data_IF_434590898604
#
_entry.id   IF_434590898604
#
_cell.length_a   1.000
_cell.length_b   1.000
_cell.length_c   1.000
_cell.angle_alpha   90.00
_cell.angle_beta   90.00
_cell.angle_gamma   90.00
#
_symmetry.space_group_name_H-M   'P 1'
#
loop_
_entity.id
_entity.type
_entity.pdbx_description
1 polymer ?
#
# COMPACT_ATOMS: atom_id res chain seq x y z
N UNK A 1 -24.46 -3.49 -67.14
CA UNK A 1 -23.45 -1.96 -66.71
C UNK A 1 -23.83 -2.30 -64.93
N UNK A 2 -22.49 -2.73 -64.54
CA UNK A 2 -22.55 -3.12 -62.75
C UNK A 2 -22.34 -1.58 -62.33
N UNK A 3 -22.99 -1.54 -60.81
CA UNK A 3 -22.64 -0.10 -59.95
C UNK A 3 -22.81 -1.17 -58.64
N UNK A 4 -21.47 -0.51 -57.61
CA UNK A 4 -21.17 -1.15 -56.91
C UNK A 4 -21.69 -0.48 -55.95
N UNK A 5 -22.23 -0.99 -54.72
CA UNK A 5 -22.47 -0.24 -53.41
C UNK A 5 -21.84 -0.31 -52.31
N UNK A 6 -20.43 -0.49 -52.18
CA UNK A 6 -20.22 -0.49 -50.85
C UNK A 6 -20.91 -0.13 -49.11
N UNK A 7 -21.12 -0.20 -48.34
CA UNK A 7 -21.51 0.56 -47.68
C UNK A 7 -21.44 -0.36 -46.11
N UNK A 8 -20.17 0.73 -45.99
CA UNK A 8 -19.05 0.37 -44.65
C UNK A 8 -20.19 0.88 -43.64
N UNK A 9 -20.32 -0.08 -42.33
CA UNK A 9 -21.18 0.96 -41.17
C UNK A 9 -20.83 0.37 -40.29
N UNK A 10 -19.74 0.23 -39.16
CA UNK A 10 -19.28 -0.04 -38.26
C UNK A 10 -20.30 0.07 -37.17
N UNK A 11 -20.40 -1.42 -36.62
CA UNK A 11 -21.71 -1.84 -35.37
C UNK A 11 -20.30 -1.69 -33.92
N UNK A 12 -20.35 -0.65 -33.78
CA UNK A 12 -19.57 -0.50 -32.17
C UNK A 12 -20.45 -1.21 -31.41
N UNK A 13 -20.09 -2.47 -30.47
CA UNK A 13 -20.85 -3.14 -29.51
C UNK A 13 -20.23 -2.35 -28.03
N UNK A 14 -20.97 -1.48 -27.78
CA UNK A 14 -20.81 -1.70 -26.18
C UNK A 14 -21.27 -2.56 -25.72
N UNK A 15 -20.37 -3.13 -25.22
CA UNK A 15 -20.18 -4.29 -23.77
C UNK A 15 -19.69 -2.87 -22.06
N UNK A 16 -20.99 -2.59 -22.22
CA UNK A 16 -21.45 -2.60 -20.62
C UNK A 16 -21.75 -3.58 -19.99
N UNK A 17 -20.09 -4.26 -19.39
CA UNK A 17 -19.61 -4.61 -18.42
C UNK A 17 -20.57 -4.16 -17.42
N UNK A 18 -20.93 -4.76 -16.04
CA UNK A 18 -21.25 -4.70 -14.82
C UNK A 18 -19.72 -3.71 -13.83
N UNK A 19 -19.75 -2.66 -13.57
CA UNK A 19 -19.17 -2.37 -12.56
C UNK A 19 -19.31 -3.27 -11.09
N UNK A 20 -18.56 -4.43 -11.18
CA UNK A 20 -18.10 -4.93 -9.67
C UNK A 20 -17.89 -3.60 -8.74
N UNK A 21 -18.64 -3.85 -7.99
CA UNK A 21 -18.00 -2.65 -6.76
C UNK A 21 -17.04 -3.94 -5.90
N UNK A 22 -15.57 -3.05 -5.50
CA UNK A 22 -14.66 -4.19 -4.45
C UNK A 22 -15.52 -4.18 -3.43
N UNK A 23 -15.95 -5.89 -3.15
CA UNK A 23 -16.45 -6.30 -1.58
C UNK A 23 -15.50 -5.67 -0.58
N UNK A 24 -15.78 -4.83 0.82
CA UNK A 24 -15.08 -4.36 1.37
C UNK A 24 -15.35 -5.78 2.25
N UNK A 25 -14.13 -6.27 2.04
CA UNK A 25 -13.94 -7.39 3.17
C UNK A 25 -13.31 -6.56 4.52
N UNK A 26 -13.87 -7.40 5.85
CA UNK A 26 -13.22 -7.03 6.85
C UNK A 26 -12.08 -7.85 6.83
N UNK A 27 -10.81 -7.10 6.99
CA UNK A 27 -9.60 -7.25 7.08
C UNK A 27 -9.05 -7.73 8.33
N UNK A 28 -9.16 -9.32 8.76
CA UNK A 28 -9.31 -10.10 10.56
C UNK A 28 -8.18 -9.34 11.09
N UNK A 29 -7.11 -8.85 9.88
CA UNK A 29 -5.46 -8.45 11.05
C UNK A 29 -4.99 -7.44 10.98
N UNK A 30 -6.32 -6.54 10.82
CA UNK A 30 -6.08 -4.67 11.27
C UNK A 30 -6.80 -4.58 12.28
N UNK A 31 -5.94 -3.79 12.95
CA UNK A 31 -6.22 -3.53 14.65
C UNK A 31 -6.61 -2.24 14.73
N UNK A 32 -5.77 -1.62 13.78
CA UNK A 32 -6.50 0.33 13.90
C UNK A 32 -6.81 0.23 12.35
N UNK A 33 -8.08 1.04 12.07
CA UNK A 33 -8.37 1.58 10.71
C UNK A 33 -8.76 3.13 11.30
N UNK A 34 -8.00 3.92 10.66
CA UNK A 34 -8.35 5.88 11.03
C UNK A 34 -8.40 6.34 9.39
N UNK A 35 -9.27 7.29 9.40
CA UNK A 35 -9.46 8.01 8.13
C UNK A 35 -8.12 9.56 8.20
N UNK A 36 -7.57 9.97 7.86
CA UNK A 36 -6.75 11.04 8.05
C UNK A 36 -7.37 12.29 6.49
N UNK A 37 -7.27 13.15 7.32
CA UNK A 37 -7.87 14.33 5.93
C UNK A 37 -6.86 15.76 6.37
N UNK A 38 -6.57 16.16 5.10
CA UNK A 38 -5.76 17.42 4.92
C UNK A 38 -7.43 17.66 4.05
N UNK A 39 -7.84 19.21 4.75
CA UNK A 39 -8.82 20.50 4.48
C UNK A 39 -7.94 21.09 3.44
N UNK A 40 -6.62 21.94 3.35
CA UNK A 40 -6.37 22.57 2.60
C UNK A 40 -6.04 22.23 1.36
N UNK A 41 -5.59 20.98 1.37
CA UNK A 41 -5.26 20.17 -0.04
C UNK A 41 -6.63 19.42 -0.13
N UNK A 42 -8.09 19.16 0.24
CA UNK A 42 -8.60 18.60 0.07
C UNK A 42 -8.84 16.92 -0.21
N UNK A 43 -7.51 16.60 0.42
CA UNK A 43 -7.59 15.23 0.26
C UNK A 43 -7.43 14.29 1.66
N UNK A 44 -8.22 12.73 1.27
CA UNK A 44 -8.01 11.95 2.42
C UNK A 44 -7.35 10.69 2.17
N UNK A 45 -7.22 10.51 3.05
CA UNK A 45 -6.14 9.10 2.99
C UNK A 45 -7.70 8.35 4.35
N UNK A 46 -6.99 6.98 4.26
CA UNK A 46 -7.54 5.64 5.32
C UNK A 46 -6.28 5.11 5.51
N UNK A 47 -5.60 5.06 6.63
CA UNK A 47 -4.33 4.42 7.47
C UNK A 47 -5.21 3.17 7.95
N UNK A 48 -4.45 1.95 7.70
CA UNK A 48 -4.49 0.67 8.31
C UNK A 48 -3.26 0.02 8.68
N UNK A 49 -3.18 -0.27 10.47
CA UNK A 49 -2.44 -0.54 11.09
C UNK A 49 -2.67 -2.58 11.54
N UNK A 50 -1.57 -3.25 10.48
CA UNK A 50 -1.54 -4.52 11.19
C UNK A 50 0.04 -5.00 11.83
N UNK A 51 -0.21 -5.15 13.22
CA UNK A 51 1.00 -5.35 14.04
C UNK A 51 2.16 -6.42 13.86
N UNK A 52 1.19 -7.79 13.59
CA UNK A 52 1.82 -8.85 13.32
C UNK A 52 1.62 -9.26 11.68
N UNK A 53 2.53 -8.64 11.09
CA UNK A 53 2.80 -9.00 9.75
C UNK A 53 4.16 -9.99 9.37
N UNK A 54 3.87 -11.41 9.13
CA UNK A 54 4.86 -12.36 8.99
C UNK A 54 5.60 -11.97 8.04
N UNK A 55 7.34 -12.15 8.38
CA UNK A 55 8.37 -11.83 7.43
C UNK A 55 9.36 -12.63 7.55
N UNK A 56 10.46 -12.30 6.71
CA UNK A 56 11.48 -13.45 6.49
C UNK A 56 12.70 -13.38 5.75
N UNK A 57 13.53 -13.83 5.62
CA UNK A 57 14.74 -13.49 5.05
C UNK A 57 15.31 -14.77 4.84
N UNK A 58 16.60 -14.69 4.03
CA UNK A 58 17.41 -15.53 3.57
C UNK A 58 19.19 -14.81 3.19
N UNK A 59 19.80 -15.19 4.25
CA UNK A 59 21.06 -14.09 3.75
C UNK A 59 22.57 -15.54 3.57
N UNK A 60 23.20 -15.45 2.71
CA UNK A 60 24.31 -16.03 2.44
C UNK A 60 25.80 -15.80 3.00
N UNK A 61 26.51 -16.43 3.73
CA UNK A 61 27.76 -16.28 4.97
C UNK A 61 28.78 -16.85 3.96
N UNK A 62 29.61 -16.50 2.97
CA UNK A 62 31.05 -16.84 2.25
C UNK A 62 32.32 -17.00 3.35
N UNK A 63 32.32 -18.07 3.66
CA UNK A 63 32.97 -18.46 5.12
C UNK A 63 34.66 -18.70 4.59
N UNK A 64 35.47 -18.30 5.09
CA UNK A 64 36.88 -18.28 4.86
C UNK A 64 37.46 -19.18 3.96
N UNK A 65 37.18 -20.41 4.14
CA UNK A 65 37.33 -21.92 3.68
C UNK A 65 36.46 -21.87 1.78
N UNK A 66 35.66 -20.43 1.65
CA UNK A 66 34.99 -20.93 0.15
C UNK A 66 33.66 -21.67 0.46
N UNK A 67 33.36 -21.93 1.79
CA UNK A 67 32.19 -22.43 1.60
C UNK A 67 31.11 -21.10 1.57
N UNK A 68 29.83 -21.92 1.50
CA UNK A 68 28.83 -21.09 1.76
C UNK A 68 27.83 -21.80 2.44
N UNK A 69 27.34 -20.79 3.99
CA UNK A 69 26.32 -21.11 4.71
C UNK A 69 25.29 -20.17 4.09
N UNK A 70 24.23 -20.48 4.46
CA UNK A 70 22.47 -20.27 4.37
C UNK A 70 21.91 -19.63 5.23
N UNK A 71 21.57 -18.91 5.84
CA UNK A 71 21.06 -18.70 6.75
C UNK A 71 19.69 -18.27 6.36
N UNK A 72 17.91 -19.00 7.62
CA UNK A 72 17.02 -18.48 7.00
C UNK A 72 16.71 -18.10 8.19
N UNK A 73 15.36 -16.85 8.29
CA UNK A 73 15.13 -16.31 9.25
C UNK A 73 13.55 -15.61 8.97
N UNK A 74 12.92 -15.96 10.39
CA UNK A 74 11.30 -15.60 10.28
C UNK A 74 11.28 -14.52 11.33
N UNK A 75 10.25 -13.72 11.18
CA UNK A 75 9.69 -12.56 12.07
C UNK A 75 8.74 -12.00 11.88
N UNK A 76 8.04 -10.95 12.91
CA UNK A 76 7.40 -10.26 12.95
C UNK A 76 7.55 -8.93 12.70
N UNK A 77 6.60 -8.04 12.08
CA UNK A 77 7.40 -6.77 11.90
C UNK A 77 5.48 -6.25 11.58
N UNK A 78 5.29 -4.73 12.30
CA UNK A 78 4.22 -3.81 12.26
C UNK A 78 4.03 -3.25 10.68
N UNK A 79 3.39 -3.46 10.58
CA UNK A 79 2.74 -2.82 8.69
C UNK A 79 1.94 -1.90 8.95
N UNK A 80 1.86 -0.50 8.33
CA UNK A 80 1.07 0.51 7.58
C UNK A 80 0.78 0.29 6.32
N UNK A 81 -0.83 0.28 5.95
CA UNK A 81 -1.43 0.36 4.71
C UNK A 81 -1.68 2.23 4.61
N UNK A 82 -1.25 2.99 4.12
CA UNK A 82 -1.81 3.96 3.62
C UNK A 82 -2.51 4.26 2.55
N UNK A 83 -3.74 4.60 1.84
CA UNK A 83 -4.76 4.72 1.34
C UNK A 83 -5.19 5.70 0.66
N UNK A 84 -5.02 6.68 -0.12
CA UNK A 84 -5.53 8.04 -0.42
C UNK A 84 -7.51 7.81 -1.48
N UNK A 85 -8.35 7.86 -0.38
CA UNK A 85 -9.32 7.45 -0.69
C UNK A 85 -10.43 8.63 -1.72
N UNK A 86 -9.70 10.05 -1.20
CA UNK A 86 -10.65 11.20 -1.92
C UNK A 86 -9.71 12.23 -1.91
N UNK A 87 -9.88 12.89 -3.08
CA UNK A 87 -8.93 13.91 -3.90
C UNK A 87 -8.78 13.79 -4.81
N UNK A 88 -7.43 14.66 -5.43
CA UNK A 88 -6.45 14.17 -6.43
C UNK A 88 -4.82 14.98 -6.35
N UNK A 89 -4.33 14.20 -6.04
CA UNK A 89 -2.29 14.77 -5.79
C UNK A 89 -1.68 14.32 -6.83
N UNK A 90 -0.60 14.98 -7.55
CA UNK A 90 0.47 14.32 -7.96
C UNK A 90 1.22 13.17 -7.36
N UNK A 91 1.15 12.36 -7.91
CA UNK A 91 2.56 11.30 -7.56
C UNK A 91 2.89 11.24 -6.28
N UNK A 92 4.34 12.41 -6.53
CA UNK A 92 5.28 12.83 -5.34
C UNK A 92 4.26 13.14 -3.93
N UNK A 93 3.51 13.95 -4.35
CA UNK A 93 2.60 14.78 -3.19
C UNK A 93 1.58 13.52 -2.54
N UNK A 94 1.18 12.69 -3.72
CA UNK A 94 0.16 11.67 -2.96
C UNK A 94 0.98 10.85 -2.35
N UNK A 95 2.07 10.48 -2.16
CA UNK A 95 3.42 9.64 -1.15
C UNK A 95 3.48 10.58 0.26
N UNK A 96 4.18 11.93 -0.38
CA UNK A 96 4.40 12.58 0.93
C UNK A 96 3.15 13.17 2.04
N UNK A 97 1.88 12.93 1.41
CA UNK A 97 0.59 13.24 1.93
C UNK A 97 0.44 11.70 2.95
N UNK A 98 0.66 10.58 2.32
CA UNK A 98 0.73 9.30 2.44
C UNK A 98 1.76 8.88 3.93
N UNK A 99 2.56 9.53 3.65
CA UNK A 99 3.66 9.72 4.92
C UNK A 99 3.68 10.75 6.29
N UNK A 100 2.98 11.81 5.73
CA UNK A 100 2.23 12.57 7.19
C UNK A 100 1.11 11.70 7.64
N UNK A 101 0.12 11.33 7.05
CA UNK A 101 -1.09 10.09 7.24
C UNK A 101 -0.50 9.21 8.33
N UNK A 102 0.04 8.55 8.16
CA UNK A 102 0.92 7.19 9.07
C UNK A 102 1.65 8.07 9.98
N UNK A 103 2.49 9.18 10.42
CA UNK A 103 2.85 9.79 11.34
C UNK A 103 1.70 10.29 11.75
N UNK A 104 0.88 11.53 11.67
CA UNK A 104 -0.68 11.77 12.29
C UNK A 104 -1.46 10.51 12.84
N UNK A 105 -1.17 9.02 12.54
CA UNK A 105 -1.81 7.75 12.96
C UNK A 105 -0.64 7.78 14.39
N UNK A 106 0.63 7.19 13.89
CA UNK A 106 1.53 7.03 14.72
C UNK A 106 2.87 7.92 14.69
N UNK A 107 3.17 8.82 15.76
CA UNK A 107 3.91 9.77 15.87
C UNK A 107 5.03 9.16 16.08
N UNK A 108 5.18 8.06 16.55
CA UNK A 108 6.67 7.14 16.90
C UNK A 108 7.29 6.43 15.66
N UNK A 109 6.66 6.28 14.66
CA UNK A 109 7.22 5.96 13.91
C UNK A 109 8.64 6.59 13.00
N UNK A 110 9.63 6.23 13.02
CA UNK A 110 11.48 6.72 12.55
C UNK A 110 10.92 7.36 11.35
N UNK A 111 11.57 8.71 11.30
CA UNK A 111 11.45 9.31 9.83
C UNK A 111 12.51 8.75 9.07
N UNK A 112 13.67 7.56 9.88
CA UNK A 112 15.13 6.88 8.72
C UNK A 112 14.06 5.61 8.18
N UNK A 113 13.16 5.21 8.68
CA UNK A 113 12.21 3.86 8.34
C UNK A 113 11.15 4.83 7.07
N UNK A 114 10.44 6.01 7.44
CA UNK A 114 9.64 6.51 6.31
C UNK A 114 10.71 6.64 5.27
N UNK A 115 11.96 7.25 5.05
CA UNK A 115 13.53 7.76 4.36
C UNK A 115 13.48 6.27 3.46
N UNK A 116 13.21 4.94 4.14
CA UNK A 116 14.14 3.91 3.91
C UNK A 116 13.37 2.99 2.94
N UNK A 117 14.12 1.43 2.60
CA UNK A 117 13.91 0.69 1.68
C UNK A 117 12.30 0.19 2.07
N UNK A 118 11.95 -0.04 3.25
CA UNK A 118 10.71 -0.60 3.97
C UNK A 118 9.49 0.02 3.42
N UNK A 119 9.79 1.13 2.69
CA UNK A 119 8.43 1.93 2.05
C UNK A 119 8.21 1.57 0.99
N UNK A 120 7.10 0.93 0.38
CA UNK A 120 6.60 0.42 -0.92
C UNK A 120 5.54 1.44 -0.90
N UNK A 121 5.40 2.10 -2.58
CA UNK A 121 4.43 2.74 -3.07
C UNK A 121 3.80 2.31 -4.28
N UNK A 122 2.81 2.69 -4.48
CA UNK A 122 2.34 1.76 -5.68
C UNK A 122 1.15 2.89 -5.76
N UNK A 123 0.74 3.94 -6.81
CA UNK A 123 0.15 4.72 -6.99
C UNK A 123 -0.85 5.21 -5.60
N UNK A 124 -2.13 5.09 -5.62
CA UNK A 124 -2.72 5.91 -4.91
C UNK A 124 -2.05 4.94 -3.10
N UNK A 125 -1.62 3.83 -3.30
CA UNK A 125 -1.14 3.15 -2.25
C UNK A 125 0.20 3.28 -1.30
N UNK A 126 0.42 3.43 -0.08
CA UNK A 126 2.02 3.38 0.63
C UNK A 126 1.74 2.30 1.31
N UNK A 127 2.90 1.63 1.69
CA UNK A 127 3.01 0.50 2.54
C UNK A 127 4.38 0.61 3.12
N UNK A 128 4.21 0.78 5.09
CA UNK A 128 5.39 1.12 5.54
C UNK A 128 5.39 -0.22 6.69
N UNK A 129 6.82 -0.77 6.83
CA UNK A 129 7.01 -1.89 7.49
C UNK A 129 7.87 -1.69 8.94
N UNK A 130 6.90 -0.86 10.31
CA UNK A 130 6.97 -0.18 11.51
C UNK A 130 6.35 -0.99 12.54
N UNK A 131 6.60 -0.86 13.44
CA UNK A 131 6.01 -1.04 15.03
C UNK A 131 5.65 0.15 15.57
N UNK A 132 4.45 0.53 16.23
CA UNK A 132 3.85 1.34 16.53
C UNK A 132 3.42 0.80 18.09
N UNK A 133 4.70 1.62 18.79
CA UNK A 133 4.50 0.97 20.73
C UNK A 133 3.08 1.38 20.83
N UNK A 134 2.86 2.39 20.92
CA UNK A 134 1.36 3.31 21.51
C UNK A 134 0.22 2.24 20.93
N UNK A 135 0.44 1.90 19.82
CA UNK A 135 -0.82 1.36 19.42
C UNK A 135 -0.61 -0.43 19.70
N UNK A 136 0.17 -0.48 20.18
CA UNK A 136 0.85 -2.16 20.36
C UNK A 136 0.48 -2.44 21.48
N UNK A 137 1.26 -1.77 22.63
CA UNK A 137 0.68 -1.70 23.82
C UNK A 137 -1.12 -1.92 24.60
N UNK A 138 -1.62 -1.55 23.32
CA UNK A 138 -3.43 -1.43 23.48
C UNK A 138 -4.09 -2.94 23.51
N UNK A 139 -3.11 -3.64 22.95
CA UNK A 139 -3.57 -5.32 22.68
C UNK A 139 -3.24 -5.87 23.43
N UNK A 140 -2.86 -5.61 24.32
CA UNK A 140 -2.36 -6.76 25.78
C UNK A 140 -3.95 -6.87 26.14
#
# INVERSE_FOLDING_TARGET
MRAVLRVTGALMLCLLGPLAAPAAGFDEDVELERTVRDDDRGVRAIVRYRPFVMTGGREEILNGNGTVTVLHWDGFVGQFEAEVIAGHLADDDAEAFLREAVVAVCPSVDADVLAGEWVQVSGNRLLVFAQCPAIDETLD
#
